data_IF_150340771143
#
_entry.id   IF_150340771143
#
_cell.length_a   1.000
_cell.length_b   1.000
_cell.length_c   1.000
_cell.angle_alpha   90.00
_cell.angle_beta   90.00
_cell.angle_gamma   90.00
#
_symmetry.space_group_name_H-M   'P 1'
#
loop_
_entity.id
_entity.type
_entity.pdbx_description
1 polymer ?
#
# COMPACT_ATOMS: atom_id res chain seq x y z
N UNK A 1 11.42 -2.22 -11.65
CA UNK A 1 10.27 -2.19 -10.96
C UNK A 1 10.72 -0.96 -9.24
N UNK A 2 10.07 -0.55 -8.73
CA UNK A 2 10.05 0.13 -7.69
C UNK A 2 9.82 -0.83 -6.79
N UNK A 3 11.11 -0.90 -5.76
CA UNK A 3 11.61 -1.60 -4.77
C UNK A 3 10.84 -1.40 -3.50
N UNK A 4 10.07 -1.76 -2.49
CA UNK A 4 9.57 -1.56 -1.07
C UNK A 4 9.87 -2.58 -0.27
N UNK A 5 9.50 -1.92 1.22
CA UNK A 5 9.42 -2.54 2.14
C UNK A 5 8.96 -2.06 3.32
N UNK A 6 8.00 -3.12 3.79
CA UNK A 6 7.55 -2.71 5.54
C UNK A 6 7.47 -1.96 6.15
N UNK A 7 7.02 -0.78 6.15
CA UNK A 7 7.27 0.22 7.46
C UNK A 7 6.75 -1.06 8.92
N UNK A 8 7.72 -0.82 9.80
CA UNK A 8 7.41 -1.20 10.90
C UNK A 8 5.46 -0.83 11.40
N UNK A 9 4.83 -1.79 11.71
CA UNK A 9 3.60 -1.70 12.36
C UNK A 9 3.88 -0.48 13.73
N UNK A 10 4.58 -0.45 14.10
CA UNK A 10 4.71 0.74 15.23
C UNK A 10 5.06 2.23 14.65
N UNK A 11 5.63 2.19 13.64
CA UNK A 11 5.38 3.71 12.93
C UNK A 11 4.31 3.58 12.60
N UNK A 12 3.52 2.74 11.62
CA UNK A 12 2.51 3.02 10.41
C UNK A 12 0.87 3.37 11.75
N UNK A 13 1.11 2.59 13.11
CA UNK A 13 0.08 2.79 14.11
C UNK A 13 0.31 4.38 14.91
N UNK A 14 1.20 5.17 14.38
CA UNK A 14 1.44 6.76 14.71
C UNK A 14 0.46 7.00 13.99
N UNK A 15 0.02 6.80 12.88
CA UNK A 15 -0.92 7.89 11.76
C UNK A 15 -2.43 7.20 11.82
N UNK A 16 -2.51 6.58 12.73
CA UNK A 16 -3.76 5.73 12.83
C UNK A 16 -4.07 6.07 14.14
N UNK A 17 -5.26 6.19 14.17
CA UNK A 17 -6.63 6.25 15.92
C UNK A 17 -7.49 4.82 15.54
N UNK A 18 -7.49 4.45 16.87
CA UNK A 18 -8.54 3.34 17.04
C UNK A 18 -10.26 3.60 16.51
N UNK A 19 -10.60 4.85 16.28
CA UNK A 19 -11.86 5.44 15.70
C UNK A 19 -11.81 4.93 14.33
N UNK A 20 -10.72 5.30 13.54
CA UNK A 20 -10.80 5.88 12.94
C UNK A 20 -11.20 3.96 11.49
N UNK A 21 -12.15 4.32 10.43
CA UNK A 21 -12.68 3.26 9.81
C UNK A 21 -11.99 3.18 8.73
N UNK A 22 -10.80 2.09 8.24
CA UNK A 22 -9.48 2.25 7.50
C UNK A 22 -10.27 1.49 6.10
N UNK A 23 -9.79 1.83 5.14
CA UNK A 23 -9.82 1.42 3.46
C UNK A 23 -8.71 0.80 3.22
N UNK A 24 -8.12 -0.50 2.89
CA UNK A 24 -6.61 -0.66 2.76
C UNK A 24 -6.73 -0.39 0.99
N UNK A 25 -5.75 -0.31 0.51
CA UNK A 25 -5.23 -0.49 -1.02
C UNK A 25 -3.99 -0.96 -1.15
N UNK A 26 -4.46 -2.04 -1.45
CA UNK A 26 -2.43 -3.28 -2.12
C UNK A 26 -2.52 -3.10 -3.27
N UNK A 27 -1.43 -2.86 -4.11
CA UNK A 27 -0.97 -3.10 -5.39
C UNK A 27 -0.69 -4.12 -5.83
N UNK A 28 -1.39 -4.96 -6.56
CA UNK A 28 -0.89 -6.14 -7.36
C UNK A 28 0.78 -6.27 -8.39
N UNK A 29 1.10 -5.01 -8.75
CA UNK A 29 2.19 -5.14 -9.23
C UNK A 29 3.73 -4.77 -8.47
N UNK A 30 4.37 -3.57 -8.47
CA UNK A 30 5.55 -3.82 -7.69
C UNK A 30 5.53 -4.10 -6.60
N UNK A 31 4.84 -3.81 -5.23
CA UNK A 31 4.79 -4.12 -4.30
C UNK A 31 3.91 -5.74 -4.17
N UNK A 32 3.59 -6.13 -4.75
CA UNK A 32 3.41 -7.72 -4.97
C UNK A 32 4.68 -8.35 -5.01
N UNK A 33 5.05 -7.95 -5.79
CA UNK A 33 6.67 -8.58 -6.24
C UNK A 33 7.79 -8.31 -5.55
N UNK A 34 7.91 -7.42 -4.21
CA UNK A 34 8.75 -7.39 -3.46
C UNK A 34 7.73 -7.82 -2.07
N UNK A 35 6.23 -8.94 -2.20
CA UNK A 35 6.14 -9.38 -0.91
C UNK A 35 5.78 -7.83 -0.13
N UNK A 36 5.53 -7.07 -0.16
CA UNK A 36 4.94 -6.07 0.18
C UNK A 36 3.47 -5.53 0.08
N UNK A 37 2.91 -6.13 -1.16
CA UNK A 37 1.45 -5.91 -1.48
C UNK A 37 0.80 -7.07 -1.92
N UNK A 38 -0.43 -7.10 -2.94
CA UNK A 38 -0.88 -8.08 -3.57
C UNK A 38 -1.75 -8.99 -2.75
N UNK A 39 -2.66 -9.48 -2.98
CA UNK A 39 -3.49 -10.20 -1.79
C UNK A 39 -2.75 -10.43 -0.44
N UNK A 40 -1.98 -10.97 -0.36
CA UNK A 40 -1.10 -12.13 0.22
C UNK A 40 -0.51 -10.55 1.81
N UNK A 41 -0.17 -9.54 1.44
CA UNK A 41 0.29 -8.46 1.85
C UNK A 41 -0.92 -7.74 2.76
N UNK A 42 -2.00 -7.27 1.58
CA UNK A 42 -2.95 -6.88 2.19
C UNK A 42 -3.74 -8.21 3.39
N UNK A 43 -3.71 -9.49 2.99
CA UNK A 43 -4.37 -10.25 4.20
C UNK A 43 -3.74 -9.96 5.30
N UNK A 44 -2.06 -9.97 5.26
CA UNK A 44 -1.16 -10.05 6.41
C UNK A 44 -1.21 -8.21 7.49
N UNK A 45 -1.36 -7.59 6.45
CA UNK A 45 -1.73 -5.88 7.50
C UNK A 45 -2.87 -5.69 7.94
N UNK A 46 -4.29 -6.62 7.23
CA UNK A 46 -5.53 -6.58 7.66
C UNK A 46 -5.82 -7.55 8.80
N UNK A 47 -4.98 -8.52 8.92
CA UNK A 47 -4.60 -9.19 10.49
C UNK A 47 -3.96 -8.01 11.40
N UNK A 48 -3.25 -7.68 11.12
CA UNK A 48 -1.98 -7.05 11.77
C UNK A 48 -3.13 -6.05 12.65
N UNK A 49 -3.81 -4.99 11.86
CA UNK A 49 -4.79 -3.97 12.52
C UNK A 49 -5.49 -4.85 13.06
N UNK A 50 -6.41 -5.51 12.94
CA UNK A 50 -7.51 -6.50 13.87
C UNK A 50 -6.67 -6.88 15.03
N UNK A 51 -5.68 -7.56 15.36
CA UNK A 51 -5.05 -8.08 16.61
C UNK A 51 -4.66 -6.72 17.11
N UNK A 52 -4.43 -5.74 16.54
CA UNK A 52 -3.99 -4.46 17.45
C UNK A 52 -5.51 -3.36 17.93
N UNK A 53 -6.84 -3.98 17.30
CA UNK A 53 -7.87 -3.22 17.78
C UNK A 53 -8.17 -2.06 17.12
N UNK A 54 -7.85 -2.17 15.52
CA UNK A 54 -8.22 -1.40 14.37
C UNK A 54 -9.20 -2.06 13.40
N UNK A 55 -10.29 -0.98 12.93
CA UNK A 55 -11.26 -1.45 11.80
C UNK A 55 -10.63 -1.21 10.40
N UNK A 56 -10.57 -2.38 10.03
CA UNK A 56 -10.12 -2.42 8.63
C UNK A 56 -11.99 -2.71 7.96
N UNK A 57 -12.85 -2.00 7.14
CA UNK A 57 -13.76 -1.65 6.90
C UNK A 57 -13.56 -2.12 5.10
N UNK A 58 -13.29 -2.56 4.47
CA UNK A 58 -13.27 -2.67 3.39
C UNK A 58 -11.58 -2.57 2.66
N UNK A 59 -11.05 -3.17 1.53
CA UNK A 59 -9.74 -3.74 0.83
C UNK A 59 -10.09 -3.33 -0.66
N UNK A 60 -9.18 -3.44 -1.11
CA UNK A 60 -8.91 -3.63 -2.76
C UNK A 60 -7.75 -3.65 -2.59
N UNK A 61 -7.44 -4.72 -3.64
CA UNK A 61 -6.30 -5.63 -4.57
C UNK A 61 -6.67 -4.37 -6.29
N UNK A 62 -5.73 -3.64 -6.57
CA UNK A 62 -5.57 -2.91 -7.89
C UNK A 62 -4.24 -3.10 -8.78
N UNK A 63 -4.10 -3.72 -9.81
CA UNK A 63 -3.05 -3.44 -10.65
C UNK A 63 -3.09 -2.77 -11.83
N UNK A 64 -2.19 -1.64 -11.98
CA UNK A 64 -1.32 -0.96 -10.82
C UNK A 64 -2.45 0.25 -10.47
N UNK A 65 -2.01 0.37 -9.06
CA UNK A 65 -2.49 1.33 -7.92
C UNK A 65 -2.05 2.79 -8.50
N UNK A 66 -1.00 2.83 -9.36
CA UNK A 66 -0.33 4.44 -9.95
C UNK A 66 -1.21 4.94 -11.55
N UNK A 67 -2.17 3.44 -11.96
CA UNK A 67 -2.70 3.91 -12.87
C UNK A 67 -3.35 5.03 -12.41
N UNK A 68 -3.14 6.29 -13.08
CA UNK A 68 -3.72 7.67 -13.70
C UNK A 68 -5.71 7.53 -13.91
N UNK A 69 -5.89 6.42 -14.54
CA UNK A 69 -7.38 5.73 -14.45
C UNK A 69 -8.21 5.48 -13.64
N UNK A 70 -7.55 5.05 -12.50
CA UNK A 70 -7.53 4.39 -11.69
C UNK A 70 -9.23 4.53 -10.61
N UNK A 71 -9.87 5.86 -10.88
CA UNK A 71 -11.33 6.42 -10.75
C UNK A 71 -12.11 5.28 -11.34
N UNK A 72 -11.50 5.39 -12.80
CA UNK A 72 -12.88 4.47 -13.79
C UNK A 72 -13.20 3.34 -13.59
N UNK A 73 -12.17 2.97 -12.39
CA UNK A 73 -11.96 1.06 -12.87
C UNK A 73 -13.10 1.48 -10.70
N UNK A 74 -13.68 2.12 -10.54
CA UNK A 74 -14.33 1.61 -9.47
C UNK A 74 -13.79 1.15 -7.90
N UNK A 75 -12.79 2.32 -7.59
CA UNK A 75 -12.58 1.71 -6.19
C UNK A 75 -13.14 2.86 -5.45
N UNK A 76 -14.46 2.09 -4.63
CA UNK A 76 -14.82 3.36 -3.94
C UNK A 76 -14.63 2.82 -2.18
N UNK A 77 -13.13 3.29 -1.41
CA UNK A 77 -12.90 3.61 -0.30
C UNK A 77 -13.98 4.28 0.63
N UNK A 78 -14.51 3.02 1.32
CA UNK A 78 -15.34 3.96 2.90
C UNK A 78 -14.89 4.46 3.97
N UNK A 79 -13.96 3.78 4.07
CA UNK A 79 -13.47 4.49 5.51
C UNK A 79 -12.76 5.78 5.20
N UNK A 80 -12.44 6.51 6.26
CA UNK A 80 -12.13 7.88 6.54
C UNK A 80 -10.39 7.78 6.49
N UNK A 81 -9.82 6.80 6.12
CA UNK A 81 -8.63 6.75 5.93
C UNK A 81 -7.98 5.17 5.74
N UNK A 82 -7.26 5.66 4.23
CA UNK A 82 -6.87 4.37 2.87
C UNK A 82 -5.54 4.60 3.43
N UNK A 83 -5.19 2.99 4.17
CA UNK A 83 -4.07 2.49 4.24
C UNK A 83 -3.29 1.91 2.93
N UNK A 84 -2.37 2.24 2.43
CA UNK A 84 -2.08 1.88 1.09
C UNK A 84 -0.71 1.17 1.16
N UNK A 85 -0.48 -0.13 0.55
CA UNK A 85 0.39 -1.05 0.59
C UNK A 85 0.62 -0.88 -1.03
N UNK A 86 1.46 0.02 -1.71
CA UNK A 86 1.72 0.60 -2.69
C UNK A 86 3.16 1.54 -2.82
N UNK A 87 3.68 1.81 -3.64
CA UNK A 87 4.86 2.38 -3.66
C UNK A 87 4.56 3.82 -3.78
N UNK A 88 5.56 4.83 -3.89
CA UNK A 88 5.43 6.39 -3.68
C UNK A 88 4.48 6.50 -5.08
N UNK A 89 4.48 6.27 -5.97
CA UNK A 89 3.56 6.43 -7.28
C UNK A 89 2.50 6.29 -7.29
N UNK A 90 2.27 5.35 -6.23
CA UNK A 90 0.84 4.53 -6.03
C UNK A 90 -0.18 5.63 -4.95
N UNK A 91 0.72 6.20 -3.94
CA UNK A 91 0.41 6.59 -2.97
C UNK A 91 -0.21 7.91 -2.99
N UNK A 92 0.90 8.81 -4.24
CA UNK A 92 0.84 10.03 -5.01
C UNK A 92 -0.48 9.91 -5.94
N UNK A 93 -1.00 9.23 -6.49
CA UNK A 93 -2.31 9.15 -7.38
C UNK A 93 -3.66 8.66 -6.55
N UNK A 94 -3.36 7.90 -5.14
CA UNK A 94 -4.36 7.67 -4.09
C UNK A 94 -4.55 9.46 -3.48
N UNK A 95 -3.61 10.04 -3.27
CA UNK A 95 -3.59 11.03 -2.25
C UNK A 95 -4.69 11.99 -3.60
N UNK A 96 -4.04 12.09 -5.01
CA UNK A 96 -5.08 13.21 -5.98
C UNK A 96 -6.64 12.82 -6.01
N UNK A 97 -6.63 10.98 -5.80
CA UNK A 97 -7.96 10.98 -6.35
C UNK A 97 -9.32 10.92 -5.12
N UNK A 98 -8.29 10.73 -4.32
CA UNK A 98 -9.00 11.45 -2.63
C UNK A 98 -8.95 12.01 -1.80
N UNK A 99 -8.74 13.44 -1.92
CA UNK A 99 -8.38 14.46 -1.38
C UNK A 99 -8.99 14.82 -0.13
N UNK A 100 -9.92 14.28 0.19
CA UNK A 100 -10.81 14.37 1.12
C UNK A 100 -10.98 13.58 2.33
N UNK A 101 -9.79 12.39 2.39
CA UNK A 101 -9.65 11.42 2.81
C UNK A 101 -7.98 11.34 3.27
N UNK A 102 -7.91 11.09 4.64
CA UNK A 102 -6.28 10.61 5.43
C UNK A 102 -5.89 9.59 4.67
N UNK A 103 -4.63 9.75 3.49
CA UNK A 103 -4.09 8.82 3.05
C UNK A 103 -2.40 8.43 3.74
N UNK A 104 -2.70 7.41 4.67
CA UNK A 104 -1.13 6.65 4.76
C UNK A 104 -0.48 5.56 4.01
N UNK A 105 1.01 5.69 4.14
CA UNK A 105 1.42 5.05 3.32
C UNK A 105 2.48 3.45 4.19
N UNK A 106 1.73 2.54 3.91
CA UNK A 106 2.44 1.51 4.98
C UNK A 106 3.69 0.87 4.37
N UNK A 107 4.37 1.06 3.50
CA UNK A 107 5.28 1.26 3.05
C UNK A 107 6.78 2.30 2.94
N UNK A 108 7.60 1.63 2.89
CA UNK A 108 8.74 2.55 2.33
C UNK A 108 9.17 2.56 0.59
N UNK A 109 9.77 3.16 0.06
CA UNK A 109 10.19 3.00 -1.18
C UNK A 109 11.63 2.90 -0.83
N UNK A 110 12.12 1.95 -1.85
CA UNK A 110 13.57 1.89 -1.40
C UNK A 110 14.75 2.73 -2.73
N UNK A 111 13.77 1.69 -3.83
CA UNK A 111 14.84 2.47 -4.70
C UNK A 111 13.78 1.76 -6.03
N UNK A 112 15.15 1.22 -7.26
CA UNK A 112 14.59 1.27 -8.43
C UNK A 112 15.12 -0.36 -8.66
N UNK A 113 14.58 -1.43 -8.92
CA UNK A 113 15.50 -2.73 -8.64
C UNK A 113 14.73 -3.53 -10.02
N UNK A 114 15.40 -4.81 -10.27
CA UNK A 114 15.12 -5.70 -11.25
C UNK A 114 15.23 -7.14 -10.16
N UNK A 115 14.87 -7.49 -10.94
CA UNK A 115 14.98 -9.64 -10.60
C UNK A 115 15.82 -10.67 -11.59
N UNK A 116 16.65 -11.37 -11.01
CA UNK A 116 17.20 -12.33 -11.47
C UNK A 116 16.34 -13.64 -11.83
N UNK A 117 17.03 -14.57 -12.81
CA UNK A 117 16.65 -15.80 -13.27
C UNK A 117 15.61 -16.46 -12.40
N UNK A 118 16.23 -16.26 -10.87
CA UNK A 118 15.29 -17.10 -10.00
C UNK A 118 13.93 -16.59 -9.33
N UNK A 119 14.04 -14.96 -10.11
CA UNK A 119 13.10 -14.15 -9.42
C UNK A 119 13.62 -13.22 -7.99
N UNK A 120 14.23 -13.61 -7.57
CA UNK A 120 15.40 -13.10 -6.83
C UNK A 120 15.28 -11.55 -6.95
N UNK A 121 14.81 -10.32 -6.17
CA UNK A 121 14.64 -8.96 -6.41
C UNK A 121 16.68 -8.22 -5.67
N UNK A 122 16.66 -7.67 -6.44
CA UNK A 122 18.29 -7.11 -6.33
C UNK A 122 17.69 -5.25 -6.56
N UNK A 123 18.62 -4.34 -5.73
CA UNK A 123 18.52 -2.75 -5.80
C UNK A 123 19.80 -2.61 -7.33
N UNK A 124 19.06 -1.33 -8.28
CA UNK A 124 19.61 -1.00 -8.89
C UNK A 124 20.19 0.33 -8.93
N UNK A 125 19.36 0.95 -7.88
CA UNK A 125 19.46 2.15 -7.72
C UNK A 125 18.70 2.53 -6.36
N UNK A 126 19.15 2.96 -5.15
CA UNK A 126 18.98 3.65 -3.66
C UNK A 126 18.15 4.61 -4.09
N UNK A 127 17.10 4.89 -3.24
CA UNK A 127 16.61 6.34 -2.97
C UNK A 127 17.18 7.17 -1.96
N UNK A 128 17.48 7.97 -1.78
CA UNK A 128 17.84 8.84 -0.50
C UNK A 128 16.85 9.55 -0.08
#
# INVERSE_FOLDING_TARGET
MIVSETKPFGIIRVYLKKSDKISIVSCNNCARMCGTGGKEGLREMKKKLEENGYKAVDDFVFSPVCDRDLDKKVIKPKGNVILMLACEAGLRNVERLFKSKRVVSALDTIGLGSFDEKGDIFLIREFK
#
